data_IF_352931185635
#
_entry.id   IF_352931185635
#
_cell.length_a   1.000
_cell.length_b   1.000
_cell.length_c   1.000
_cell.angle_alpha   90.00
_cell.angle_beta   90.00
_cell.angle_gamma   90.00
#
_symmetry.space_group_name_H-M   'P 1'
#
loop_
_entity.id
_entity.type
_entity.pdbx_description
1 polymer ?
#
# COMPACT_ATOMS: atom_id res chain seq x y z
N UNK A 1 -22.06 1.64 -32.14
CA UNK A 1 -21.17 2.72 -31.54
C UNK A 1 -21.18 2.73 -30.32
N UNK A 2 -22.66 3.12 -29.63
CA UNK A 2 -22.97 3.42 -28.01
C UNK A 2 -22.46 2.15 -27.33
N UNK A 3 -22.63 1.17 -27.90
CA UNK A 3 -22.88 -0.41 -26.58
C UNK A 3 -21.08 -0.74 -26.83
N UNK A 4 -20.30 -0.24 -27.81
CA UNK A 4 -18.89 -0.64 -27.70
C UNK A 4 -18.39 0.83 -26.75
N UNK A 5 -18.75 1.74 -26.77
CA UNK A 5 -17.84 2.69 -25.94
C UNK A 5 -18.07 2.22 -24.48
N UNK A 6 -19.48 1.66 -24.32
CA UNK A 6 -19.76 1.83 -22.89
C UNK A 6 -18.51 0.01 -22.38
N UNK A 7 -19.19 -0.79 -23.43
CA UNK A 7 -18.07 -1.97 -23.16
C UNK A 7 -16.73 -1.59 -22.55
N UNK A 8 -16.22 -0.22 -23.84
CA UNK A 8 -14.90 -0.24 -23.38
C UNK A 8 -14.34 0.53 -21.68
N UNK A 9 -15.93 1.57 -21.64
CA UNK A 9 -15.62 2.25 -20.67
C UNK A 9 -15.81 1.22 -19.17
N UNK A 10 -16.38 0.61 -18.88
CA UNK A 10 -16.86 -0.35 -18.09
C UNK A 10 -15.11 -1.23 -18.03
N UNK A 11 -14.70 -1.75 -18.86
CA UNK A 11 -13.11 -2.78 -18.80
C UNK A 11 -12.16 -1.57 -18.08
N UNK A 12 -12.17 -0.78 -18.49
CA UNK A 12 -11.31 0.50 -18.23
C UNK A 12 -11.36 0.70 -16.40
N UNK A 13 -13.02 0.59 -16.17
CA UNK A 13 -13.36 0.67 -14.86
C UNK A 13 -13.03 -0.81 -13.93
N UNK A 14 -13.39 -1.63 -14.59
CA UNK A 14 -12.96 -2.69 -14.23
C UNK A 14 -11.31 -3.27 -13.69
N UNK A 15 -10.48 -2.36 -14.97
CA UNK A 15 -9.09 -2.35 -14.48
C UNK A 15 -8.35 -1.55 -13.72
N UNK A 16 -8.82 -0.22 -13.49
CA UNK A 16 -8.61 0.95 -12.68
C UNK A 16 -9.21 0.37 -11.17
N UNK A 17 -10.50 -0.47 -11.24
CA UNK A 17 -11.04 -0.77 -9.64
C UNK A 17 -9.96 -1.88 -9.11
N UNK A 18 -9.51 -3.16 -9.99
CA UNK A 18 -8.17 -4.03 -9.62
C UNK A 18 -7.33 -3.27 -9.34
N UNK A 19 -6.10 -2.18 -10.04
CA UNK A 19 -5.21 -1.60 -9.58
C UNK A 19 -5.60 -0.90 -8.35
N UNK A 20 -6.46 -0.23 -7.70
CA UNK A 20 -7.03 0.48 -6.86
C UNK A 20 -6.67 -0.84 -5.72
N UNK A 21 -7.39 -1.96 -5.67
CA UNK A 21 -7.26 -2.79 -5.06
C UNK A 21 -5.82 -3.35 -5.21
N UNK A 22 -5.01 -3.65 -5.56
CA UNK A 22 -3.71 -3.91 -5.52
C UNK A 22 -2.55 -2.54 -4.87
N UNK A 23 -2.78 -1.85 -5.62
CA UNK A 23 -2.47 -0.44 -4.35
C UNK A 23 -2.41 -0.36 -3.27
N UNK A 24 -4.15 -0.60 -3.18
CA UNK A 24 -4.78 -0.61 -1.11
C UNK A 24 -3.70 -1.92 -0.38
N UNK A 25 -3.62 -3.21 -1.22
CA UNK A 25 -3.05 -4.03 -0.35
C UNK A 25 -1.60 -3.50 -0.33
N UNK A 26 -0.71 -3.18 -1.43
CA UNK A 26 0.30 -2.52 -1.19
C UNK A 26 0.83 -2.04 -0.08
N UNK A 27 -0.45 -0.75 -0.25
CA UNK A 27 -0.16 0.37 1.01
C UNK A 27 -0.55 -0.13 1.96
N UNK A 28 -1.10 -1.24 2.47
CA UNK A 28 -1.51 -1.45 3.68
C UNK A 28 0.18 -2.41 4.25
N UNK A 29 0.51 -2.96 3.32
CA UNK A 29 1.99 -3.80 3.46
C UNK A 29 3.06 -3.40 4.07
N UNK A 30 2.96 -1.83 2.80
CA UNK A 30 4.37 -0.84 3.15
C UNK A 30 3.95 -0.11 4.90
N UNK A 31 2.86 0.29 4.95
CA UNK A 31 2.45 0.45 6.21
C UNK A 31 2.52 -0.56 7.56
N UNK A 32 2.54 -1.55 7.62
CA UNK A 32 2.83 -2.65 8.59
C UNK A 32 4.82 -2.43 8.64
N UNK A 33 5.57 -2.67 7.69
CA UNK A 33 6.55 -3.05 7.32
C UNK A 33 7.52 -1.37 7.92
N UNK A 34 6.65 -0.30 7.73
CA UNK A 34 7.00 1.44 8.41
C UNK A 34 7.00 0.90 9.95
N UNK A 35 5.62 0.81 10.53
CA UNK A 35 5.50 0.44 11.73
C UNK A 35 6.39 -0.97 12.28
N UNK A 36 7.06 -1.72 11.92
CA UNK A 36 8.02 -2.75 12.48
C UNK A 36 8.97 -1.84 12.34
N UNK A 37 9.81 -1.24 11.08
CA UNK A 37 11.19 -0.37 10.89
C UNK A 37 11.16 0.67 12.35
N UNK A 38 10.19 1.05 12.56
CA UNK A 38 9.85 2.16 13.60
C UNK A 38 10.03 1.79 14.83
N UNK A 39 9.56 0.18 15.43
CA UNK A 39 9.52 0.02 16.35
C UNK A 39 10.83 -0.70 16.71
N UNK A 40 11.25 -1.32 15.49
CA UNK A 40 13.14 -1.41 15.57
C UNK A 40 14.01 -0.23 16.15
N UNK A 41 13.91 0.59 15.08
CA UNK A 41 14.24 1.96 15.41
C UNK A 41 14.22 2.37 16.85
N UNK A 42 13.28 2.56 17.49
CA UNK A 42 12.97 3.09 18.63
C UNK A 42 13.80 2.03 20.04
N UNK A 43 13.85 0.93 19.53
CA UNK A 43 14.54 -0.10 20.57
C UNK A 43 16.02 -0.56 20.52
N UNK A 44 16.45 0.36 19.03
CA UNK A 44 17.82 0.42 18.74
C UNK A 44 18.30 1.84 20.04
N UNK A 45 17.40 2.57 19.71
CA UNK A 45 17.76 3.76 20.34
C UNK A 45 17.73 3.67 21.45
N UNK A 46 17.13 3.19 22.63
CA UNK A 46 16.61 3.00 23.44
C UNK A 46 18.01 2.07 23.75
N UNK A 47 18.14 1.06 23.49
CA UNK A 47 19.47 0.00 23.99
C UNK A 47 20.50 1.11 23.60
N UNK A 48 20.91 1.63 22.71
CA UNK A 48 22.23 2.64 22.66
C UNK A 48 22.44 3.86 23.86
N UNK A 49 20.93 4.23 24.18
CA UNK A 49 20.88 5.14 25.48
C UNK A 49 21.14 4.50 26.55
N UNK A 50 21.02 3.06 26.60
CA UNK A 50 20.99 2.48 27.65
C UNK A 50 22.33 1.71 28.32
N UNK A 51 23.24 2.53 27.35
CA UNK A 51 25.10 1.86 27.08
C UNK A 51 25.85 2.88 27.76
N UNK A 52 25.27 4.52 27.38
CA UNK A 52 25.56 4.78 28.17
C UNK A 52 25.55 5.31 30.07
#
# INVERSE_FOLDING_TARGET
MNEERLENIEAKITFQEDLIEELNKTVYQQQQKLARLEAICESLVRHMESLD
#
